data_IF_703209725525
#
_entry.id   IF_703209725525
#
_cell.length_a   1.000
_cell.length_b   1.000
_cell.length_c   1.000
_cell.angle_alpha   90.00
_cell.angle_beta   90.00
_cell.angle_gamma   90.00
#
_symmetry.space_group_name_H-M   'P 1'
#
loop_
_entity.id
_entity.type
_entity.pdbx_description
1 polymer ?
#
# COMPACT_ATOMS: atom_id res chain seq x y z
N UNK A 1 -11.04 27.77 -2.91
CA UNK A 1 -10.22 26.75 -2.07
C UNK A 1 -10.34 25.46 -3.29
N UNK A 2 -9.26 25.19 -3.75
CA UNK A 2 -8.89 23.90 -5.04
C UNK A 2 -9.64 22.47 -3.67
N UNK A 3 -11.11 22.03 -3.89
CA UNK A 3 -11.63 20.94 -2.87
C UNK A 3 -10.98 20.06 -3.78
N UNK A 4 -10.03 19.14 -3.18
CA UNK A 4 -10.05 17.71 -3.68
C UNK A 4 -7.81 17.60 -3.35
N UNK A 5 -7.75 16.12 -3.82
CA UNK A 5 -6.39 15.77 -3.80
C UNK A 5 -5.89 15.73 -4.93
N UNK A 6 -6.42 15.94 -5.79
CA UNK A 6 -6.14 15.83 -7.35
C UNK A 6 -5.95 17.04 -7.83
N UNK A 7 -6.99 18.16 -7.52
CA UNK A 7 -6.29 20.16 -7.84
C UNK A 7 -5.04 20.29 -7.02
N UNK A 8 -4.83 19.45 -5.54
CA UNK A 8 -4.06 20.01 -5.44
C UNK A 8 -2.58 19.81 -5.69
N UNK A 9 -2.61 18.30 -6.39
CA UNK A 9 -1.53 17.46 -6.96
C UNK A 9 -0.51 18.41 -7.99
N UNK A 10 -1.88 18.85 -8.53
CA UNK A 10 -2.13 19.64 -10.01
C UNK A 10 -1.04 20.90 -9.73
N UNK A 11 -1.35 21.40 -9.05
CA UNK A 11 -0.96 22.77 -8.65
C UNK A 11 0.14 22.80 -7.98
N UNK A 12 0.49 21.74 -6.80
CA UNK A 12 1.87 21.77 -6.87
C UNK A 12 2.82 21.08 -7.53
N UNK A 13 2.73 20.32 -8.27
CA UNK A 13 3.46 20.24 -9.46
C UNK A 13 4.03 21.07 -10.23
N UNK A 14 2.31 21.97 -10.65
CA UNK A 14 2.53 22.97 -11.46
C UNK A 14 3.08 24.28 -11.22
N UNK A 15 3.38 24.32 -10.22
CA UNK A 15 4.44 25.99 -9.24
C UNK A 15 5.47 25.29 -9.32
N UNK A 16 6.09 23.81 -8.53
CA UNK A 16 7.74 23.65 -8.57
C UNK A 16 8.19 23.54 -10.11
N UNK A 17 7.72 23.09 -11.12
CA UNK A 17 7.88 23.12 -12.68
C UNK A 17 8.35 24.56 -13.05
N UNK A 18 6.71 25.58 -13.05
CA UNK A 18 7.20 26.62 -12.96
C UNK A 18 8.41 27.23 -11.76
N UNK A 19 8.78 27.09 -10.84
CA UNK A 19 9.94 27.59 -10.08
C UNK A 19 11.18 27.36 -11.05
N UNK A 20 11.00 26.10 -11.04
CA UNK A 20 12.72 25.54 -11.59
C UNK A 20 12.98 26.09 -12.57
N UNK A 21 11.66 26.19 -13.75
CA UNK A 21 11.98 27.03 -15.05
C UNK A 21 12.48 28.19 -15.29
N UNK A 22 11.63 28.81 -14.31
CA UNK A 22 12.04 30.39 -14.14
C UNK A 22 13.70 30.31 -13.63
N UNK A 23 13.57 29.52 -12.60
CA UNK A 23 15.13 29.51 -12.20
C UNK A 23 16.15 29.35 -12.94
N UNK A 24 16.23 28.47 -13.74
CA UNK A 24 17.07 27.69 -14.75
C UNK A 24 16.78 29.19 -16.23
N UNK A 25 15.95 29.60 -16.54
CA UNK A 25 15.54 30.72 -17.28
C UNK A 25 16.73 32.10 -17.10
N UNK A 26 16.60 32.15 -15.72
CA UNK A 26 17.12 33.65 -15.28
C UNK A 26 18.61 33.17 -15.41
N UNK A 27 19.09 32.12 -14.76
CA UNK A 27 20.55 31.49 -14.74
C UNK A 27 21.07 31.51 -15.92
N UNK A 28 20.40 30.87 -17.10
CA UNK A 28 20.09 31.11 -18.92
C UNK A 28 20.83 32.66 -18.98
N UNK A 29 19.78 33.66 -18.59
CA UNK A 29 19.58 35.02 -19.41
C UNK A 29 21.07 35.32 -18.87
N UNK A 30 21.47 35.11 -17.77
CA UNK A 30 22.52 35.53 -17.00
C UNK A 30 23.98 35.71 -17.40
N UNK A 31 24.09 33.94 -18.15
CA UNK A 31 25.32 33.02 -18.56
C UNK A 31 25.40 34.08 -20.05
N UNK A 32 24.06 34.04 -20.71
CA UNK A 32 24.38 34.49 -21.89
C UNK A 32 24.75 35.61 -22.13
N UNK A 33 24.26 37.00 -21.56
CA UNK A 33 24.61 38.03 -21.10
C UNK A 33 25.78 38.46 -21.13
N UNK A 34 26.45 37.65 -19.81
CA UNK A 34 27.57 37.94 -19.43
C UNK A 34 29.09 37.04 -20.95
N UNK A 35 28.24 36.19 -21.43
CA UNK A 35 29.44 35.55 -22.37
C UNK A 35 28.92 36.30 -23.76
N UNK A 36 28.05 37.14 -23.87
CA UNK A 36 28.23 37.60 -25.56
C UNK A 36 29.51 38.83 -25.05
N UNK A 37 28.64 39.41 -24.50
CA UNK A 37 29.26 41.25 -23.79
C UNK A 37 31.06 40.63 -23.52
N UNK A 38 31.10 39.90 -22.47
CA UNK A 38 32.31 39.26 -22.05
C UNK A 38 33.04 39.28 -22.99
N UNK A 39 32.62 38.27 -24.47
CA UNK A 39 33.92 37.57 -25.06
C UNK A 39 34.30 38.61 -26.02
N UNK A 40 33.00 39.87 -26.38
CA UNK A 40 32.77 40.79 -27.08
C UNK A 40 34.03 42.00 -26.50
N UNK A 41 34.35 42.21 -25.21
CA UNK A 41 35.20 43.24 -24.39
C UNK A 41 36.31 42.68 -24.43
N UNK A 42 36.43 41.31 -24.20
CA UNK A 42 37.55 40.48 -24.04
C UNK A 42 38.54 40.58 -25.91
N UNK A 43 37.54 40.43 -27.15
CA UNK A 43 37.69 40.81 -28.35
C UNK A 43 38.75 41.97 -28.46
N UNK A 44 37.76 43.05 -28.19
CA UNK A 44 37.94 44.32 -28.58
C UNK A 44 39.36 44.16 -27.25
N UNK A 45 39.19 44.21 -26.77
CA UNK A 45 40.68 44.67 -25.70
C UNK A 45 41.85 43.66 -26.30
N UNK A 46 41.78 42.59 -26.96
CA UNK A 46 42.79 41.53 -27.40
C UNK A 46 43.44 42.64 -28.76
N UNK A 47 42.72 43.05 -29.19
CA UNK A 47 43.48 43.77 -30.78
C UNK A 47 43.76 45.41 -30.27
N UNK A 48 42.85 46.01 -29.02
CA UNK A 48 43.60 47.11 -29.02
C UNK A 48 44.72 46.79 -28.36
N UNK A 49 45.35 45.76 -27.55
CA UNK A 49 46.68 45.89 -27.13
C UNK A 49 47.49 44.90 -28.00
N UNK A 50 47.33 44.68 -29.06
CA UNK A 50 47.91 43.94 -29.81
C UNK A 50 48.68 44.97 -30.60
N UNK A 51 47.46 46.31 -31.26
CA UNK A 51 47.83 47.04 -31.98
C UNK A 51 49.05 48.20 -31.15
N UNK A 52 48.02 48.64 -30.03
CA UNK A 52 49.28 49.60 -29.06
C UNK A 52 50.43 49.10 -28.82
N UNK A 53 50.89 47.49 -28.92
CA UNK A 53 52.17 47.62 -28.63
C UNK A 53 52.67 46.83 -29.57
N UNK A 54 52.25 47.35 -30.98
CA UNK A 54 52.68 47.14 -32.53
C UNK A 54 53.30 48.58 -32.45
N UNK A 55 52.22 49.31 -32.36
CA UNK A 55 52.64 51.16 -32.85
C UNK A 55 53.78 51.54 -31.67
N UNK A 56 53.76 51.41 -30.43
CA UNK A 56 54.91 51.89 -29.96
C UNK A 56 55.95 51.20 -29.47
N UNK A 57 56.24 49.94 -30.27
CA UNK A 57 57.38 49.19 -30.48
C UNK A 57 58.09 49.32 -31.91
N UNK A 58 57.05 49.69 -33.10
CA UNK A 58 57.30 50.41 -34.25
C UNK A 58 57.64 51.46 -35.05
N UNK A 59 56.70 52.38 -34.25
CA UNK A 59 56.33 54.04 -34.39
C UNK A 59 57.11 54.23 -33.55
N UNK A 60 58.04 54.27 -32.70
CA UNK A 60 58.89 55.16 -31.94
C UNK A 60 59.61 56.39 -32.89
N UNK A 61 59.71 57.29 -32.63
CA UNK A 61 60.52 58.51 -33.24
C UNK A 61 59.44 59.27 -34.01
N UNK A 62 57.91 58.86 -34.41
CA UNK A 62 57.10 59.61 -35.47
C UNK A 62 56.31 60.54 -34.37
N UNK A 63 56.49 61.21 -35.17
CA UNK A 63 54.81 62.20 -34.39
C UNK A 63 53.77 61.56 -34.38
N UNK A 64 52.46 61.60 -33.05
CA UNK A 64 51.23 61.06 -32.75
C UNK A 64 50.34 61.20 -34.06
N UNK A 65 50.45 62.24 -35.12
CA UNK A 65 49.67 62.15 -36.72
C UNK A 65 50.17 61.81 -37.30
N UNK A 66 52.01 61.41 -37.66
CA UNK A 66 52.19 60.06 -38.11
C UNK A 66 51.85 58.80 -37.98
N UNK A 67 51.89 58.93 -36.73
CA UNK A 67 51.57 56.96 -36.11
C UNK A 67 49.93 56.99 -36.49
N UNK A 68 49.52 57.84 -35.78
CA UNK A 68 47.38 57.75 -36.67
C UNK A 68 47.23 57.72 -38.08
N UNK A 69 47.88 58.45 -38.77
CA UNK A 69 47.82 58.09 -40.19
C UNK A 69 48.35 56.36 -40.92
N UNK A 70 49.58 56.27 -40.17
CA UNK A 70 49.93 54.88 -40.17
C UNK A 70 49.19 53.95 -40.04
N UNK A 71 48.53 53.87 -38.80
CA UNK A 71 47.70 53.07 -37.76
C UNK A 71 46.35 53.07 -38.78
N UNK A 72 45.81 53.66 -39.49
CA UNK A 72 44.72 53.89 -40.59
C UNK A 72 44.83 53.03 -42.05
N UNK A 73 45.82 53.61 -42.60
CA UNK A 73 46.27 52.82 -43.85
C UNK A 73 46.36 51.42 -43.46
N UNK A 74 47.32 51.27 -42.83
CA UNK A 74 47.50 48.94 -42.37
C UNK A 74 45.80 49.01 -41.52
N UNK A 75 44.98 49.57 -41.40
CA UNK A 75 43.36 48.71 -40.28
C UNK A 75 43.55 47.83 -42.15
N UNK A 76 43.07 46.58 -40.96
CA UNK A 76 42.38 45.59 -42.21
C UNK A 76 40.98 46.17 -42.63
N UNK A 77 40.84 45.84 -44.34
CA UNK A 77 39.79 45.94 -44.02
C UNK A 77 38.18 45.97 -43.85
N UNK A 78 38.37 44.49 -42.92
CA UNK A 78 37.45 43.66 -42.39
C UNK A 78 37.10 43.92 -40.96
N UNK A 79 37.92 45.19 -40.64
CA UNK A 79 37.90 45.62 -39.10
C UNK A 79 36.38 46.34 -39.05
N UNK A 80 35.65 45.78 -37.94
CA UNK A 80 33.92 45.87 -37.96
C UNK A 80 34.30 47.19 -36.93
N UNK A 81 35.23 47.21 -36.27
CA UNK A 81 35.59 48.40 -34.98
C UNK A 81 35.79 49.63 -35.61
N UNK A 82 35.26 50.67 -34.81
CA UNK A 82 35.75 52.02 -34.97
C UNK A 82 37.50 52.14 -34.04
N UNK A 83 38.36 52.55 -35.13
CA UNK A 83 39.51 52.56 -34.60
C UNK A 83 39.88 54.30 -34.22
N UNK A 84 40.03 54.93 -33.16
CA UNK A 84 40.10 56.46 -32.98
C UNK A 84 41.27 56.62 -32.05
N UNK A 85 42.68 57.67 -32.75
CA UNK A 85 43.53 57.97 -32.35
C UNK A 85 43.40 59.50 -31.38
N UNK A 86 43.76 59.71 -30.45
CA UNK A 86 43.45 61.08 -29.70
C UNK A 86 44.72 61.39 -28.93
N UNK A 87 44.59 62.75 -29.14
CA UNK A 87 46.01 63.31 -28.33
C UNK A 87 45.82 63.65 -26.68
N UNK A 88 46.88 63.91 -26.22
CA UNK A 88 46.59 63.90 -24.45
C UNK A 88 45.26 64.73 -24.18
N UNK A 89 44.89 65.23 -24.28
CA UNK A 89 43.76 66.24 -24.08
C UNK A 89 42.36 65.35 -24.28
N UNK A 90 42.13 64.21 -24.98
CA UNK A 90 41.45 63.76 -25.46
C UNK A 90 40.33 64.01 -26.62
N UNK A 91 41.31 64.85 -26.80
CA UNK A 91 40.82 65.13 -28.55
C UNK A 91 40.75 64.07 -29.80
N UNK A 92 39.77 63.50 -30.43
CA UNK A 92 40.18 62.91 -31.39
C UNK A 92 41.46 63.56 -32.50
N UNK A 93 42.20 62.91 -32.91
CA UNK A 93 43.03 63.33 -34.01
C UNK A 93 42.58 62.64 -35.38
N UNK A 94 42.35 61.87 -35.78
CA UNK A 94 41.69 60.92 -36.47
C UNK A 94 41.15 59.37 -35.92
N UNK A 95 39.89 59.26 -37.14
CA UNK A 95 39.15 57.93 -36.53
C UNK A 95 39.03 57.32 -38.16
N UNK A 96 39.07 55.70 -38.04
CA UNK A 96 39.01 54.62 -38.85
C UNK A 96 37.64 54.96 -40.15
N UNK A 97 37.12 56.22 -40.25
CA UNK A 97 36.39 56.91 -41.20
C UNK A 97 36.64 57.82 -41.94
N UNK A 98 37.81 58.66 -41.64
CA UNK A 98 38.46 59.56 -42.54
C UNK A 98 38.39 60.93 -41.75
N UNK A 99 37.81 61.18 -41.13
CA UNK A 99 37.27 62.71 -40.70
C UNK A 99 38.04 62.76 -39.77
N UNK A 100 38.80 63.73 -39.36
CA UNK A 100 39.29 64.52 -38.74
C UNK A 100 38.09 65.21 -37.41
N UNK A 101 37.52 64.38 -36.22
CA UNK A 101 36.65 65.46 -35.78
C UNK A 101 37.38 65.85 -34.46
N UNK A 102 37.30 67.07 -34.24
CA UNK A 102 37.71 67.88 -32.80
C UNK A 102 36.87 67.15 -31.99
N UNK A 103 36.53 66.52 -31.83
CA UNK A 103 35.37 65.82 -30.85
C UNK A 103 36.14 65.88 -29.19
N UNK A 104 36.27 65.89 -28.27
CA UNK A 104 36.56 65.43 -27.49
C UNK A 104 35.75 64.55 -26.69
N UNK A 105 36.36 63.25 -26.75
CA UNK A 105 35.90 61.96 -25.58
C UNK A 105 36.15 62.09 -24.34
N UNK A 106 35.13 62.35 -23.39
CA UNK A 106 35.62 62.29 -21.95
C UNK A 106 34.56 60.82 -21.27
N UNK A 107 35.06 59.85 -22.16
CA UNK A 107 34.77 58.37 -21.33
C UNK A 107 35.78 57.70 -20.18
N UNK A 108 35.07 57.21 -19.45
CA UNK A 108 36.04 56.14 -17.91
C UNK A 108 37.56 55.45 -18.73
N UNK A 109 37.01 54.97 -20.02
CA UNK A 109 38.33 54.08 -20.85
C UNK A 109 39.25 54.98 -21.31
N UNK A 110 38.66 56.31 -21.93
CA UNK A 110 39.87 57.43 -22.14
C UNK A 110 40.56 58.35 -21.30
N UNK A 111 39.91 58.37 -20.00
CA UNK A 111 40.54 59.08 -18.99
C UNK A 111 41.32 57.85 -18.39
N UNK A 112 41.54 56.77 -18.29
CA UNK A 112 42.38 55.76 -17.82
C UNK A 112 43.46 55.77 -18.86
N UNK A 113 43.44 55.41 -19.62
CA UNK A 113 44.09 55.34 -20.74
C UNK A 113 45.09 56.91 -21.04
N UNK A 114 44.93 58.32 -20.44
CA UNK A 114 45.47 59.26 -20.15
C UNK A 114 46.13 59.20 -19.08
N UNK A 115 46.02 58.40 -18.27
CA UNK A 115 46.52 57.86 -16.92
C UNK A 115 47.19 57.02 -16.71
N UNK A 116 47.89 55.98 -18.24
CA UNK A 116 48.72 55.68 -18.31
C UNK A 116 48.55 53.76 -17.95
N UNK A 117 46.99 53.74 -18.14
CA UNK A 117 46.41 52.69 -17.69
C UNK A 117 45.55 51.96 -19.00
N UNK A 118 45.44 50.86 -19.07
CA UNK A 118 44.08 50.59 -19.86
C UNK A 118 42.68 50.54 -19.19
N UNK A 119 42.13 51.26 -20.16
CA UNK A 119 40.64 51.38 -19.75
C UNK A 119 39.58 51.02 -20.93
N UNK A 120 38.86 50.10 -20.39
CA UNK A 120 37.03 49.39 -20.87
C UNK A 120 36.08 50.58 -20.33
N UNK A 121 35.12 50.53 -21.48
CA UNK A 121 33.79 51.46 -21.46
C UNK A 121 32.78 50.46 -22.00
N UNK A 122 31.79 50.11 -21.19
CA UNK A 122 30.59 49.66 -21.79
C UNK A 122 29.02 50.88 -21.08
N UNK A 123 28.87 51.33 -22.31
CA UNK A 123 27.69 52.39 -22.10
C UNK A 123 26.20 51.14 -21.62
N UNK A 124 25.89 51.86 -20.91
CA UNK A 124 24.47 50.96 -20.49
C UNK A 124 23.41 51.88 -20.95
N UNK A 125 23.77 52.94 -21.11
CA UNK A 125 22.10 53.80 -21.78
C UNK A 125 22.93 53.82 -23.31
N UNK A 126 22.13 54.34 -24.13
CA UNK A 126 22.07 54.83 -25.45
C UNK A 126 23.22 55.97 -25.61
N UNK A 127 23.89 56.43 -26.20
CA UNK A 127 24.38 57.44 -26.24
C UNK A 127 24.74 57.63 -27.42
N UNK A 128 23.97 59.11 -27.61
CA UNK A 128 23.86 59.42 -29.53
C UNK A 128 23.10 58.25 -30.43
N UNK A 129 21.91 57.55 -29.22
CA UNK A 129 21.45 56.69 -29.78
C UNK A 129 22.15 55.34 -30.14
N UNK A 130 23.05 54.42 -29.51
CA UNK A 130 23.88 53.60 -29.58
C UNK A 130 24.53 53.48 -28.41
N UNK A 131 24.42 52.18 -28.15
CA UNK A 131 25.16 51.42 -27.38
C UNK A 131 26.74 51.02 -27.55
N UNK A 132 27.68 51.67 -26.99
CA UNK A 132 28.86 51.66 -27.28
C UNK A 132 29.51 50.27 -26.44
N UNK A 133 30.30 49.38 -26.68
CA UNK A 133 31.56 49.09 -26.20
C UNK A 133 33.06 49.34 -26.65
N UNK A 134 33.85 49.99 -25.86
CA UNK A 134 34.94 50.46 -26.29
C UNK A 134 36.20 50.14 -25.30
N UNK A 135 37.40 49.84 -26.03
CA UNK A 135 38.59 49.85 -25.13
C UNK A 135 40.09 51.02 -25.54
N UNK A 136 40.71 51.51 -24.89
CA UNK A 136 41.40 52.93 -24.82
C UNK A 136 43.00 52.39 -23.89
N UNK A 137 43.90 52.00 -24.83
CA UNK A 137 45.00 51.71 -24.47
C UNK A 137 45.94 53.18 -24.72
N UNK A 138 46.80 53.69 -24.03
CA UNK A 138 47.77 54.46 -24.58
C UNK A 138 49.05 54.62 -25.27
N UNK A 139 49.35 55.11 -25.93
CA UNK A 139 50.25 55.04 -26.71
C UNK A 139 51.76 56.20 -26.03
N UNK A 140 52.26 54.98 -26.48
CA UNK A 140 53.87 55.81 -25.94
C UNK A 140 55.22 56.23 -26.52
N UNK A 141 55.58 56.86 -26.11
CA UNK A 141 57.62 57.17 -26.56
C UNK A 141 58.17 57.33 -25.58
N UNK A 142 59.00 56.74 -25.56
CA UNK A 142 60.35 57.11 -24.61
C UNK A 142 59.53 56.64 -23.36
N UNK A 143 58.41 55.99 -23.07
CA UNK A 143 57.99 55.98 -21.58
C UNK A 143 56.70 56.81 -21.71
N UNK A 144 56.51 58.01 -21.80
CA UNK A 144 55.65 59.38 -22.13
C UNK A 144 54.70 59.02 -22.96
N UNK A 145 53.32 59.15 -22.11
CA UNK A 145 52.13 58.78 -23.22
C UNK A 145 51.95 60.22 -24.02
N UNK A 146 51.79 59.93 -24.89
CA UNK A 146 51.62 60.61 -26.16
C UNK A 146 50.06 61.04 -26.52
N UNK A 147 49.13 59.95 -26.38
CA UNK A 147 48.12 60.28 -26.99
C UNK A 147 47.26 58.65 -26.79
N UNK A 148 46.24 58.15 -26.77
CA UNK A 148 45.35 56.86 -26.92
C UNK A 148 45.12 56.60 -27.58
N UNK A 149 44.82 55.44 -28.14
CA UNK A 149 44.31 54.51 -28.64
C UNK A 149 43.18 53.88 -28.50
N UNK A 150 42.08 54.36 -29.46
CA UNK A 150 40.40 53.63 -28.87
C UNK A 150 40.06 52.54 -29.63
N UNK A 151 39.91 51.18 -29.33
CA UNK A 151 38.92 50.84 -30.07
C UNK A 151 37.56 50.71 -29.89
N UNK A 152 36.49 50.48 -30.47
CA UNK A 152 34.88 50.94 -30.17
C UNK A 152 33.92 50.02 -30.79
N UNK A 153 32.89 49.69 -30.51
CA UNK A 153 32.16 48.92 -31.49
C UNK A 153 30.66 49.26 -30.83
N UNK A 154 29.66 48.91 -31.49
CA UNK A 154 28.31 49.00 -31.30
C UNK A 154 27.80 48.13 -30.71
N UNK A 155 27.41 47.80 -29.40
CA UNK A 155 26.85 46.85 -28.45
C UNK A 155 25.20 46.77 -28.92
N UNK A 156 24.75 47.28 -30.19
CA UNK A 156 23.35 47.07 -30.84
C UNK A 156 23.31 45.78 -31.80
N UNK A 157 23.84 45.24 -32.09
CA UNK A 157 23.79 43.85 -33.06
C UNK A 157 23.86 42.72 -31.76
N UNK A 158 24.89 42.97 -30.89
CA UNK A 158 24.78 42.14 -30.09
C UNK A 158 23.27 41.87 -28.98
N UNK A 159 22.91 43.05 -28.52
CA UNK A 159 21.98 42.82 -27.62
C UNK A 159 20.88 42.24 -29.14
N UNK A 160 21.02 42.76 -30.29
CA UNK A 160 19.48 41.93 -30.69
C UNK A 160 19.76 40.05 -30.64
N UNK A 161 20.70 40.00 -30.81
CA UNK A 161 21.75 38.48 -30.65
C UNK A 161 21.10 38.36 -29.16
N UNK A 162 21.58 38.52 -28.21
CA UNK A 162 20.69 37.82 -27.14
C UNK A 162 19.31 38.02 -27.26
N UNK A 163 18.57 39.14 -27.30
CA UNK A 163 17.47 39.04 -27.30
C UNK A 163 16.99 37.99 -27.82
N UNK A 164 17.01 37.92 -29.04
CA UNK A 164 16.28 36.48 -29.72
C UNK A 164 16.85 35.25 -29.08
N UNK A 165 17.88 35.24 -28.42
CA UNK A 165 17.71 33.87 -27.97
C UNK A 165 17.54 33.80 -26.51
N UNK A 166 17.18 35.06 -25.57
CA UNK A 166 16.31 34.84 -24.45
C UNK A 166 14.93 34.82 -25.06
N UNK A 167 14.05 35.37 -26.03
CA UNK A 167 12.85 35.18 -26.73
C UNK A 167 12.79 33.63 -26.78
N UNK A 168 13.87 32.64 -27.76
CA UNK A 168 13.64 31.47 -28.33
C UNK A 168 13.44 30.89 -26.86
N UNK A 169 14.55 30.91 -25.60
CA UNK A 169 14.65 30.23 -24.31
C UNK A 169 12.98 30.38 -23.64
N UNK A 170 12.72 31.37 -23.75
CA UNK A 170 11.36 31.75 -23.10
C UNK A 170 9.91 30.91 -23.78
N UNK A 171 10.23 30.71 -24.99
CA UNK A 171 9.15 29.87 -25.67
C UNK A 171 9.34 28.56 -25.52
N UNK A 172 10.99 27.51 -25.35
CA UNK A 172 10.99 26.68 -24.68
C UNK A 172 10.77 26.27 -23.20
N UNK A 173 10.59 27.10 -22.44
CA UNK A 173 10.55 27.38 -20.83
C UNK A 173 8.52 27.32 -20.67
N UNK A 174 7.77 27.95 -21.93
CA UNK A 174 6.54 27.66 -21.77
C UNK A 174 5.62 26.65 -22.21
N UNK A 175 6.91 25.77 -23.31
CA UNK A 175 6.46 24.55 -23.91
C UNK A 175 6.50 23.20 -22.88
N UNK A 176 7.80 23.41 -22.20
CA UNK A 176 7.87 22.46 -21.03
C UNK A 176 6.90 22.31 -19.89
N UNK A 177 6.15 24.36 -19.85
CA UNK A 177 5.38 24.05 -18.48
C UNK A 177 4.49 23.36 -18.90
N UNK A 178 4.05 24.03 -20.18
CA UNK A 178 2.38 22.90 -20.88
C UNK A 178 2.74 21.26 -21.03
N UNK A 179 3.96 21.26 -21.78
CA UNK A 179 3.82 19.34 -21.28
C UNK A 179 3.95 19.22 -19.92
N UNK A 180 4.66 19.43 -18.86
CA UNK A 180 4.56 19.37 -17.62
C UNK A 180 3.00 18.93 -17.13
N UNK A 181 2.51 20.05 -17.27
CA UNK A 181 1.32 20.43 -16.71
C UNK A 181 -0.17 19.22 -17.44
N UNK A 182 0.17 19.31 -18.87
CA UNK A 182 -0.71 17.63 -19.66
C UNK A 182 -0.33 16.34 -18.79
N UNK A 183 0.97 16.23 -18.45
CA UNK A 183 1.84 14.96 -17.86
C UNK A 183 1.01 14.70 -16.80
N UNK A 184 0.68 16.06 -15.98
CA UNK A 184 0.04 16.26 -14.32
C UNK A 184 -1.33 15.99 -14.44
N UNK A 185 -2.03 16.76 -15.27
CA UNK A 185 -3.59 15.61 -15.53
C UNK A 185 -3.48 14.01 -15.99
N UNK A 186 -2.72 13.70 -16.56
CA UNK A 186 -2.49 12.09 -16.65
C UNK A 186 -2.14 11.75 -15.69
N UNK A 187 -1.18 11.88 -15.11
CA UNK A 187 -1.26 11.14 -13.74
C UNK A 187 -1.79 11.44 -12.04
N UNK A 188 -2.52 12.94 -12.13
CA UNK A 188 -4.12 12.61 -11.35
C UNK A 188 -4.92 11.83 -11.74
N UNK A 189 -5.35 11.83 -13.29
CA UNK A 189 -6.45 11.36 -13.68
C UNK A 189 -6.05 9.54 -13.24
N UNK A 190 -4.69 8.71 -13.04
CA UNK A 190 -4.72 7.63 -13.46
C UNK A 190 -4.35 6.64 -11.69
N UNK A 191 -4.13 7.92 -10.68
CA UNK A 191 -3.83 7.91 -9.24
C UNK A 191 -5.12 8.02 -8.49
N UNK A 192 -5.40 9.30 -9.00
CA UNK A 192 -6.25 10.05 -7.97
C UNK A 192 -7.72 9.00 -8.55
N UNK A 193 -8.14 8.90 -9.17
CA UNK A 193 -9.56 8.48 -9.94
C UNK A 193 -9.75 7.00 -9.31
N UNK A 194 -8.72 5.87 -9.30
CA UNK A 194 -8.66 5.02 -8.62
C UNK A 194 -8.93 4.95 -6.99
N UNK A 195 -8.27 5.84 -6.32
CA UNK A 195 -8.40 5.82 -4.91
C UNK A 195 -9.54 6.25 -4.81
N UNK A 196 -10.25 7.48 -5.49
CA UNK A 196 -11.28 7.61 -5.26
C UNK A 196 -12.36 6.62 -4.85
N UNK A 197 -12.45 6.06 -6.06
CA UNK A 197 -13.50 4.78 -6.07
C UNK A 197 -13.15 3.92 -4.96
N UNK A 198 -12.14 3.46 -4.66
CA UNK A 198 -11.94 2.58 -3.48
C UNK A 198 -12.24 2.94 -2.39
N UNK A 199 -11.74 4.58 -1.98
CA UNK A 199 -12.86 5.26 -0.92
C UNK A 199 -14.48 5.09 -0.90
N UNK A 200 -14.88 5.38 -2.17
CA UNK A 200 -16.57 5.49 -2.07
C UNK A 200 -16.89 3.77 -1.35
N UNK A 201 -16.15 3.06 -2.32
CA UNK A 201 -16.59 1.20 -2.02
C UNK A 201 -16.10 1.31 -0.64
N UNK A 202 -15.27 1.49 0.19
CA UNK A 202 -14.83 0.92 1.44
C UNK A 202 -15.48 2.09 1.99
N UNK A 203 -16.17 3.23 1.80
CA UNK A 203 -17.44 3.63 2.79
C UNK A 203 -18.60 3.13 2.63
N UNK A 204 -19.06 2.70 1.67
CA UNK A 204 -20.47 1.19 1.30
C UNK A 204 -19.92 0.26 2.28
N UNK A 205 -19.14 -0.34 2.41
CA UNK A 205 -18.79 -1.32 3.01
C UNK A 205 -18.83 -1.48 4.49
N UNK A 206 -18.58 0.17 4.80
CA UNK A 206 -18.74 0.52 6.66
C UNK A 206 -20.29 1.03 6.85
N UNK A 207 -21.13 1.10 5.59
CA UNK A 207 -22.40 1.52 5.78
C UNK A 207 -23.03 0.13 5.61
N UNK A 208 -22.44 -1.26 6.14
CA UNK A 208 -23.08 -2.46 5.94
C UNK A 208 -23.37 -3.30 4.05
N UNK A 209 -22.91 -2.17 3.22
CA UNK A 209 -22.93 -2.79 2.00
C UNK A 209 -21.86 -3.72 1.51
N UNK A 210 -21.51 -5.38 1.97
CA UNK A 210 -20.69 -5.70 1.94
C UNK A 210 -20.43 -6.09 0.43
N UNK A 211 -21.54 -6.47 -0.60
CA UNK A 211 -22.06 -6.52 -1.91
C UNK A 211 -20.83 -5.88 -2.60
N UNK A 212 -20.72 -4.28 -2.69
CA UNK A 212 -20.47 -3.50 -3.17
C UNK A 212 -18.56 -3.97 -3.43
N UNK A 213 -18.38 -4.01 -5.15
CA UNK A 213 -16.88 -4.57 -5.04
C UNK A 213 -16.04 -3.02 -5.91
N UNK A 214 -14.70 -3.23 -5.39
CA UNK A 214 -13.89 -2.70 -5.89
C UNK A 214 -13.34 -3.11 -7.68
N UNK A 215 -13.54 -2.27 -8.46
CA UNK A 215 -13.22 -2.76 -9.98
C UNK A 215 -11.15 -2.86 -9.64
N UNK A 216 -10.92 -3.48 -10.16
CA UNK A 216 -8.86 -3.93 -10.64
C UNK A 216 -9.12 -3.31 -12.14
N UNK A 217 -8.39 -1.81 -11.39
CA UNK A 217 -8.57 -1.35 -13.05
C UNK A 217 -6.80 -1.36 -13.72
N UNK A 218 -5.83 -2.06 -12.85
CA UNK A 218 -4.39 -1.86 -13.21
C UNK A 218 -3.50 -3.07 -12.60
N UNK A 219 -2.76 -3.18 -13.44
CA UNK A 219 -1.78 -4.58 -12.53
C UNK A 219 -0.72 -3.62 -11.78
N UNK A 220 -1.40 -2.75 -10.55
CA UNK A 220 -0.38 -2.19 -9.80
C UNK A 220 -0.39 -2.21 -8.50
N UNK A 221 -0.21 -1.38 -7.49
CA UNK A 221 -0.61 -1.58 -6.20
C UNK A 221 -1.95 -0.86 -5.95
N UNK A 222 -2.20 -0.80 -6.56
CA UNK A 222 -3.67 0.05 -6.45
C UNK A 222 -4.76 -1.43 -6.73
N UNK A 223 -4.64 -1.14 -7.77
CA UNK A 223 -5.07 -3.06 -8.49
C UNK A 223 -4.97 -3.65 -7.38
N UNK A 224 -3.77 -3.99 -7.27
CA UNK A 224 -3.63 -5.00 -5.30
C UNK A 224 -4.27 -4.41 -4.55
N UNK A 225 -4.64 -3.18 -4.29
CA UNK A 225 -5.42 -2.69 -2.89
C UNK A 225 -7.03 -2.86 -3.52
N UNK A 226 -7.23 -3.11 -4.89
CA UNK A 226 -9.00 -3.32 -4.97
C UNK A 226 -8.85 -4.80 -4.91
N UNK A 227 -8.35 -5.39 -5.00
CA UNK A 227 -8.16 -7.09 -4.67
C UNK A 227 -8.27 -7.48 -3.75
N UNK A 228 -7.36 -6.90 -2.48
CA UNK A 228 -7.45 -7.22 -1.16
C UNK A 228 -8.84 -6.90 -0.40
N UNK A 229 -8.55 -5.05 -1.00
CA UNK A 229 -10.49 -4.47 -0.21
C UNK A 229 -11.65 -6.15 -0.68
N UNK A 230 -11.37 -6.51 -2.03
CA UNK A 230 -12.84 -7.28 -2.16
C UNK A 230 -12.86 -8.75 -1.44
N UNK A 231 -11.81 -9.18 -1.70
CA UNK A 231 -11.42 -10.07 0.10
C UNK A 231 -11.96 -10.37 1.13
N UNK A 232 -11.24 -9.18 1.67
CA UNK A 232 -11.69 -8.54 2.70
C UNK A 232 -13.25 -8.62 3.29
N UNK A 233 -14.04 -7.72 2.07
CA UNK A 233 -15.13 -8.05 2.21
C UNK A 233 -15.63 -9.37 1.63
N UNK A 234 -15.43 -10.30 0.76
CA UNK A 234 -15.63 -11.97 1.05
C UNK A 234 -15.74 -12.10 2.22
N UNK A 235 -14.69 -12.19 2.76
CA UNK A 235 -14.38 -12.77 4.12
C UNK A 235 -15.65 -12.87 5.15
N UNK A 236 -15.83 -11.43 5.57
CA UNK A 236 -16.89 -10.52 6.25
C UNK A 236 -18.02 -10.83 5.96
N UNK A 237 -18.36 -11.47 4.85
CA UNK A 237 -19.55 -12.05 4.31
C UNK A 237 -19.74 -13.17 4.77
N UNK A 238 -18.96 -14.22 4.36
CA UNK A 238 -19.26 -15.36 4.98
C UNK A 238 -18.67 -15.07 6.32
N UNK A 239 -18.44 -14.45 7.30
CA UNK A 239 -18.41 -14.57 9.05
C UNK A 239 -20.01 -14.15 9.19
N UNK A 240 -20.63 -13.08 8.75
CA UNK A 240 -21.38 -12.64 8.69
C UNK A 240 -22.87 -13.60 8.33
N UNK A 241 -22.54 -14.18 7.78
CA UNK A 241 -23.61 -15.61 7.54
C UNK A 241 -23.65 -16.45 8.54
N UNK A 242 -21.93 -16.88 8.73
CA UNK A 242 -21.99 -17.60 9.48
C UNK A 242 -22.68 -17.61 11.46
N UNK A 243 -23.03 -16.14 11.39
CA UNK A 243 -23.70 -15.52 12.77
C UNK A 243 -24.93 -15.53 11.93
N UNK A 244 -25.39 -15.29 11.43
CA UNK A 244 -26.74 -15.31 10.92
C UNK A 244 -27.81 -17.36 11.25
N UNK A 245 -26.89 -17.64 10.49
CA UNK A 245 -26.59 -19.04 10.41
C UNK A 245 -27.40 -19.82 12.14
N UNK A 246 -26.10 -19.40 12.47
CA UNK A 246 -26.05 -19.44 14.08
C UNK A 246 -27.18 -19.51 15.04
N UNK A 247 -27.49 -17.72 14.63
CA UNK A 247 -28.27 -17.36 15.65
C UNK A 247 -30.30 -17.84 15.16
N UNK A 248 -30.51 -18.30 14.19
CA UNK A 248 -31.80 -18.76 13.25
C UNK A 248 -31.58 -19.85 13.77
N UNK A 249 -30.41 -20.95 14.00
CA UNK A 249 -30.40 -22.64 14.43
C UNK A 249 -30.67 -22.78 15.73
N UNK A 250 -29.80 -21.71 16.52
CA UNK A 250 -29.98 -21.61 18.09
C UNK A 250 -31.53 -21.07 18.46
N UNK A 251 -32.08 -20.32 17.58
CA UNK A 251 -33.69 -19.95 17.95
C UNK A 251 -34.52 -20.99 17.24
N UNK A 252 -33.86 -21.90 16.94
CA UNK A 252 -35.03 -23.10 16.36
C UNK A 252 -35.17 -24.27 17.57
N UNK A 253 -33.72 -24.41 17.83
CA UNK A 253 -33.82 -25.24 18.66
C UNK A 253 -33.56 -25.53 20.31
N UNK A 254 -34.13 -23.77 20.41
CA UNK A 254 -34.80 -23.62 22.12
C UNK A 254 -36.27 -23.30 21.64
N UNK A 255 -36.62 -23.44 20.63
CA UNK A 255 -38.16 -22.58 20.40
C UNK A 255 -39.16 -24.17 20.32
N UNK A 256 -38.58 -25.37 19.58
CA UNK A 256 -39.22 -26.47 20.00
C UNK A 256 -39.22 -27.04 21.43
N UNK A 257 -38.23 -27.91 22.32
CA UNK A 257 -38.05 -27.84 23.59
C UNK A 257 -39.16 -27.14 24.54
N UNK A 258 -39.22 -25.67 24.08
CA UNK A 258 -40.12 -24.50 24.80
C UNK A 258 -41.44 -24.83 24.64
N UNK A 259 -41.74 -25.28 23.26
CA UNK A 259 -43.25 -25.33 23.19
C UNK A 259 -44.13 -26.68 23.61
N UNK A 260 -42.87 -27.73 23.42
CA UNK A 260 -43.43 -28.76 24.47
C UNK A 260 -43.63 -28.77 25.96
N UNK A 261 -42.66 -28.21 25.99
CA UNK A 261 -42.51 -27.91 27.80
C UNK A 261 -43.78 -27.40 28.20
N UNK A 262 -44.46 -26.03 26.95
CA UNK A 262 -45.12 -25.29 27.24
C UNK A 262 -47.06 -25.98 26.98
N UNK A 263 -46.68 -27.12 25.99
CA UNK A 263 -47.90 -27.80 25.86
C UNK A 263 -48.00 -28.76 27.03
N UNK A 264 -47.47 -29.21 27.28
CA UNK A 264 -47.81 -30.28 28.50
C UNK A 264 -48.13 -29.60 29.91
N UNK A 265 -47.21 -28.76 29.73
CA UNK A 265 -47.77 -27.44 30.94
C UNK A 265 -49.25 -27.26 31.40
N UNK A 266 -49.76 -26.88 29.90
CA UNK A 266 -51.20 -25.98 29.73
C UNK A 266 -51.80 -27.43 29.70
N UNK A 267 -51.43 -28.56 28.88
CA UNK A 267 -52.24 -29.73 29.14
C UNK A 267 -52.55 -30.72 30.92
N UNK A 268 -51.36 -30.21 31.33
CA UNK A 268 -51.35 -30.54 32.59
C UNK A 268 -52.32 -29.31 33.68
N UNK A 269 -52.73 -28.23 33.35
CA UNK A 269 -53.20 -27.71 33.68
C UNK A 269 -55.00 -27.50 33.40
N UNK A 270 -55.17 -28.32 32.47
CA UNK A 270 -56.24 -28.51 31.90
C UNK A 270 -57.29 -29.68 31.73
N UNK A 271 -56.38 -30.53 32.11
CA UNK A 271 -56.55 -32.00 32.42
C UNK A 271 -57.28 -32.11 34.03
N UNK A 272 -57.34 -33.50 33.68
CA UNK A 272 -57.30 -34.18 34.67
C UNK A 272 -56.58 -34.89 35.91
N UNK A 273 -56.04 -34.03 37.12
CA UNK A 273 -54.77 -34.24 37.29
C UNK A 273 -54.58 -35.39 38.55
N UNK A 274 -55.59 -36.29 38.43
CA UNK A 274 -56.51 -37.39 38.79
C UNK A 274 -56.37 -38.97 37.94
N UNK A 275 -55.39 -38.59 36.67
CA UNK A 275 -55.13 -39.39 36.06
C UNK A 275 -53.71 -39.66 36.15
N UNK A 276 -53.02 -40.13 36.87
CA UNK A 276 -51.67 -40.81 36.95
C UNK A 276 -50.65 -40.85 36.27
N UNK A 277 -51.37 -41.53 35.14
CA UNK A 277 -50.16 -41.89 33.70
C UNK A 277 -50.17 -40.97 32.77
N UNK A 278 -50.94 -39.76 32.67
CA UNK A 278 -51.12 -39.19 32.04
C UNK A 278 -50.15 -37.78 32.54
N UNK A 279 -50.52 -37.72 33.39
CA UNK A 279 -49.41 -36.86 34.56
C UNK A 279 -48.17 -36.79 34.88
N UNK A 280 -47.37 -38.04 35.24
CA UNK A 280 -46.24 -39.21 35.23
C UNK A 280 -45.79 -38.50 33.56
N UNK A 281 -46.30 -39.17 32.35
CA UNK A 281 -46.22 -38.93 30.94
C UNK A 281 -45.76 -37.47 30.64
N UNK A 282 -46.61 -36.52 31.16
CA UNK A 282 -46.38 -34.73 31.03
C UNK A 282 -45.29 -34.24 31.62
N UNK A 283 -45.10 -34.65 33.08
CA UNK A 283 -44.21 -34.14 33.84
C UNK A 283 -42.77 -34.91 33.35
N UNK A 284 -42.71 -36.43 32.92
CA UNK A 284 -41.34 -37.16 32.20
C UNK A 284 -40.75 -36.17 31.17
N UNK A 285 -41.91 -35.93 30.48
CA UNK A 285 -41.42 -34.84 28.68
C UNK A 285 -41.00 -33.77 29.28
N UNK A 286 -41.51 -32.88 30.37
CA UNK A 286 -40.99 -31.43 30.49
C UNK A 286 -39.82 -31.67 30.91
N UNK A 287 -39.26 -32.64 32.07
CA UNK A 287 -37.96 -32.96 32.76
C UNK A 287 -37.28 -33.11 31.46
N UNK A 288 -37.54 -34.17 30.47
CA UNK A 288 -36.69 -34.12 29.46
C UNK A 288 -35.99 -33.12 29.06
N UNK A 289 -37.11 -32.37 28.21
CA UNK A 289 -36.94 -31.33 27.44
C UNK A 289 -36.06 -30.22 28.16
N UNK A 290 -36.69 -30.02 29.40
CA UNK A 290 -35.81 -29.36 30.17
C UNK A 290 -34.03 -29.75 30.34
N UNK A 291 -33.90 -30.50 31.03
CA UNK A 291 -32.57 -30.69 30.58
C UNK A 291 -31.66 -31.21 29.31
N UNK A 292 -32.67 -30.95 28.53
CA UNK A 292 -32.65 -31.31 26.70
C UNK A 292 -31.99 -29.57 26.67
N UNK A 293 -32.64 -28.38 26.78
CA UNK A 293 -32.42 -27.37 26.88
C UNK A 293 -31.09 -26.83 27.93
N UNK A 294 -30.61 -27.48 28.70
CA UNK A 294 -29.84 -27.44 29.71
C UNK A 294 -28.37 -27.99 28.79
N UNK A 295 -28.18 -28.91 28.37
CA UNK A 295 -27.14 -29.39 27.48
C UNK A 295 -26.88 -28.17 26.03
N UNK A 296 -28.19 -28.05 25.87
CA UNK A 296 -28.15 -27.27 24.54
C UNK A 296 -27.48 -25.72 25.03
N UNK A 297 -27.57 -24.87 26.47
CA UNK A 297 -26.94 -23.98 26.64
C UNK A 297 -25.69 -24.18 27.11
N UNK A 298 -25.43 -25.49 27.87
CA UNK A 298 -23.82 -25.69 27.93
C UNK A 298 -22.80 -25.91 26.50
N UNK A 299 -23.32 -26.04 25.70
CA UNK A 299 -22.78 -26.76 24.15
C UNK A 299 -22.59 -25.28 23.83
N UNK A 300 -23.55 -24.05 23.84
CA UNK A 300 -23.69 -22.41 23.16
C UNK A 300 -22.42 -21.69 24.15
N UNK A 301 -22.49 -22.24 25.59
CA UNK A 301 -21.27 -21.14 26.20
C UNK A 301 -20.00 -21.76 26.11
N UNK A 302 -19.77 -23.37 25.35
CA UNK A 302 -18.48 -24.08 25.26
C UNK A 302 -18.40 -23.33 24.20
N UNK A 303 -19.61 -23.36 22.87
CA UNK A 303 -18.84 -22.70 21.28
C UNK A 303 -19.25 -21.13 21.37
N UNK A 304 -19.39 -20.20 22.47
CA UNK A 304 -19.19 -18.96 23.03
C UNK A 304 -17.18 -18.53 22.93
N UNK A 305 -17.08 -19.44 24.32
CA UNK A 305 -15.84 -19.78 24.53
C UNK A 305 -14.87 -19.87 23.18
N UNK A 306 -15.25 -21.08 22.25
CA UNK A 306 -14.78 -21.53 21.26
C UNK A 306 -14.25 -20.50 20.56
N UNK A 307 -15.38 -19.70 20.33
CA UNK A 307 -15.03 -18.47 19.30
C UNK A 307 -14.60 -17.41 19.62
N UNK A 308 -14.19 -17.01 21.16
CA UNK A 308 -13.80 -16.08 21.60
C UNK A 308 -11.39 -16.93 21.51
N UNK A 309 -11.24 -18.26 21.22
CA UNK A 309 -10.29 -18.67 21.13
C UNK A 309 -9.79 -18.73 23.19
N UNK A 310 -11.28 -18.62 23.68
CA UNK A 310 -10.89 -18.95 25.11
C UNK A 310 -10.49 -20.31 25.66
N UNK A 311 -10.56 -21.04 25.14
CA UNK A 311 -10.77 -22.70 25.34
C UNK A 311 -9.11 -23.30 25.94
N UNK A 312 -9.14 -22.62 27.11
CA UNK A 312 -7.69 -23.51 27.67
C UNK A 312 -7.49 -25.24 27.65
N UNK A 313 -6.83 -25.87 27.51
CA UNK A 313 -6.96 -27.37 28.00
C UNK A 313 -5.66 -27.07 29.10
N UNK A 314 -6.01 -28.04 29.93
CA UNK A 314 -4.85 -28.27 31.14
C UNK A 314 -4.36 -29.41 30.49
N UNK A 315 -3.26 -29.43 30.11
CA UNK A 315 -2.87 -30.71 29.72
C UNK A 315 -1.74 -31.59 30.80
N UNK A 316 -2.46 -32.73 31.25
CA UNK A 316 -1.91 -33.05 32.39
C UNK A 316 -1.92 -34.85 31.80
N UNK A 317 -0.29 -35.21 31.82
CA UNK A 317 -0.10 -36.70 31.89
C UNK A 317 -1.50 -37.86 32.72
N UNK A 318 -2.41 -38.66 31.54
CA UNK A 318 -3.06 -39.66 32.76
C UNK A 318 -3.19 -41.09 31.97
N UNK A 319 -3.64 -41.89 32.31
CA UNK A 319 -4.02 -43.20 31.39
C UNK A 319 -5.25 -43.10 30.75
N UNK A 320 -5.69 -43.10 29.41
CA UNK A 320 -6.83 -42.75 29.02
C UNK A 320 -7.73 -43.78 29.16
N UNK A 321 -7.31 -45.38 29.30
CA UNK A 321 -8.16 -46.33 29.60
C UNK A 321 -9.28 -46.06 30.55
N UNK A 322 -8.50 -45.68 31.84
CA UNK A 322 -9.64 -45.21 32.67
C UNK A 322 -10.60 -44.70 32.83
N UNK A 323 -10.42 -43.15 31.84
CA UNK A 323 -11.61 -42.18 30.94
C UNK A 323 -12.62 -43.80 30.62
N UNK A 324 -12.44 -44.45 29.12
CA UNK A 324 -12.74 -44.94 28.46
C UNK A 324 -13.40 -45.90 29.37
N UNK A 325 -13.39 -47.28 30.40
CA UNK A 325 -13.95 -47.95 31.39
C UNK A 325 -15.11 -47.20 32.26
N UNK A 326 -14.41 -46.14 32.83
CA UNK A 326 -16.13 -45.71 33.55
C UNK A 326 -16.97 -44.77 32.23
N UNK A 327 -16.51 -44.76 31.14
CA UNK A 327 -17.83 -44.29 30.07
C UNK A 327 -18.63 -45.42 29.25
N UNK A 328 -17.97 -46.86 29.65
CA UNK A 328 -18.37 -47.82 29.51
C UNK A 328 -19.30 -48.58 30.39
N UNK A 329 -19.22 -48.31 31.78
CA UNK A 329 -19.96 -48.83 32.61
C UNK A 329 -21.17 -48.11 32.64
N UNK A 330 -21.32 -46.63 32.48
CA UNK A 330 -22.21 -45.68 32.34
C UNK A 330 -22.95 -45.88 30.84
N UNK A 331 -22.46 -46.26 30.27
CA UNK A 331 -23.41 -46.73 28.64
C UNK A 331 -23.95 -47.82 29.01
N UNK A 332 -23.04 -48.73 29.42
CA UNK A 332 -23.84 -50.06 29.53
C UNK A 332 -25.24 -50.30 30.00
N UNK A 333 -25.60 -49.55 30.89
CA UNK A 333 -26.71 -49.58 31.63
C UNK A 333 -27.87 -48.15 30.16
N UNK A 334 -27.53 -47.46 29.51
CA UNK A 334 -28.12 -47.12 28.77
C UNK A 334 -28.43 -48.09 27.37
N UNK A 335 -27.32 -48.53 27.03
CA UNK A 335 -27.49 -49.68 26.20
C UNK A 335 -28.41 -50.70 26.35
N UNK A 336 -28.49 -51.03 28.01
CA UNK A 336 -30.15 -52.10 27.62
C UNK A 336 -30.96 -51.82 28.17
N UNK A 337 -31.33 -50.14 28.42
CA UNK A 337 -32.69 -49.30 28.26
C UNK A 337 -32.80 -49.64 27.20
N UNK A 338 -32.15 -48.87 26.07
CA UNK A 338 -32.19 -48.67 24.73
C UNK A 338 -31.82 -50.27 23.27
N UNK A 339 -31.78 -51.26 24.32
CA UNK A 339 -31.59 -52.79 23.39
C UNK A 339 -30.55 -52.31 22.79
N UNK A 340 -29.63 -51.77 22.80
CA UNK A 340 -28.71 -51.82 21.88
C UNK A 340 -27.08 -52.33 22.50
N UNK A 341 -26.30 -53.13 21.63
CA UNK A 341 -25.49 -53.79 22.50
C UNK A 341 -24.41 -53.33 22.21
N UNK A 342 -23.37 -52.82 23.27
CA UNK A 342 -22.07 -52.27 23.33
C UNK A 342 -20.89 -52.96 23.69
N UNK A 343 -20.26 -53.07 22.46
CA UNK A 343 -18.82 -53.93 22.12
C UNK A 343 -17.80 -53.55 22.94
N UNK A 344 -16.73 -53.49 23.57
CA UNK A 344 -15.05 -53.00 24.04
C UNK A 344 -14.24 -53.64 23.06
N UNK A 345 -13.29 -53.33 22.84
CA UNK A 345 -11.85 -53.65 23.08
C UNK A 345 -10.93 -52.54 23.38
N UNK A 346 -10.75 -52.46 24.09
CA UNK A 346 -9.34 -52.07 25.35
C UNK A 346 -8.38 -52.57 25.60
N UNK A 347 -7.20 -52.70 25.14
CA UNK A 347 -6.38 -53.35 25.76
C UNK A 347 -5.92 -53.33 26.74
N UNK A 348 -5.26 -54.57 27.86
CA UNK A 348 -5.13 -54.23 29.38
C UNK A 348 -3.76 -53.43 29.51
N UNK A 349 -3.12 -52.90 28.73
CA UNK A 349 -2.21 -52.21 28.55
C UNK A 349 -2.45 -50.17 28.67
N UNK A 350 -2.13 -49.65 29.74
CA UNK A 350 -1.99 -48.37 29.48
C UNK A 350 -1.59 -47.88 28.32
N UNK A 351 -2.79 -46.70 28.31
CA UNK A 351 -2.76 -45.56 27.01
C UNK A 351 -2.90 -44.35 27.32
N UNK A 352 -1.07 -43.95 27.72
CA UNK A 352 -1.11 -42.65 28.24
C UNK A 352 -0.98 -41.61 27.27
N UNK A 353 -1.69 -40.59 27.59
CA UNK A 353 -1.81 -39.43 27.07
C UNK A 353 -1.22 -38.14 27.88
N UNK A 354 -0.65 -37.39 27.16
CA UNK A 354 -0.73 -35.75 27.92
C UNK A 354 -2.08 -34.76 27.78
N UNK A 355 -3.25 -34.87 28.23
CA UNK A 355 -4.45 -34.42 27.84
C UNK A 355 -5.58 -33.54 29.58
N UNK A 356 -6.12 -33.57 29.07
CA UNK A 356 -7.34 -32.59 30.03
C UNK A 356 -8.36 -33.53 30.07
N UNK A 357 -8.78 -34.07 31.13
CA UNK A 357 -9.16 -35.17 31.10
C UNK A 357 -10.88 -35.02 31.31
N UNK A 358 -11.36 -33.94 31.34
CA UNK A 358 -12.62 -33.50 31.79
C UNK A 358 -13.40 -32.99 30.06
N UNK A 359 -11.95 -32.19 29.30
CA UNK A 359 -12.39 -32.02 27.87
C UNK A 359 -12.42 -33.41 27.61
N UNK A 360 -11.35 -34.51 27.12
CA UNK A 360 -11.75 -35.58 26.68
C UNK A 360 -12.67 -36.45 27.20
N UNK A 361 -13.29 -37.17 27.98
CA UNK A 361 -14.30 -36.98 28.33
C UNK A 361 -15.98 -36.20 28.07
N UNK A 362 -15.63 -35.21 28.03
CA UNK A 362 -16.51 -34.01 26.98
C UNK A 362 -16.78 -35.24 25.60
N UNK A 363 -15.73 -35.26 24.94
CA UNK A 363 -15.39 -35.63 23.83
C UNK A 363 -16.21 -37.12 23.43
N UNK A 364 -15.82 -38.12 24.41
CA UNK A 364 -15.82 -39.33 24.66
C UNK A 364 -17.26 -39.63 24.53
N UNK A 365 -18.15 -38.67 25.52
CA UNK A 365 -19.46 -39.06 26.09
C UNK A 365 -19.85 -38.55 24.43
N UNK A 366 -20.20 -37.35 24.19
CA UNK A 366 -20.41 -36.75 22.92
C UNK A 366 -20.61 -37.74 21.96
N UNK A 367 -19.40 -38.43 21.25
CA UNK A 367 -19.35 -39.54 20.55
C UNK A 367 -19.72 -40.73 20.42
N UNK A 368 -20.27 -41.24 22.02
CA UNK A 368 -20.80 -42.43 22.33
C UNK A 368 -22.34 -41.94 22.29
N UNK A 369 -22.78 -40.87 22.79
CA UNK A 369 -24.25 -40.27 22.75
C UNK A 369 -24.30 -39.98 20.79
N UNK A 370 -23.94 -39.90 20.53
CA UNK A 370 -24.25 -39.99 19.03
C UNK A 370 -24.47 -40.83 18.34
N UNK A 371 -23.29 -41.84 18.50
CA UNK A 371 -23.33 -43.54 17.86
C UNK A 371 -25.07 -43.93 18.88
N UNK A 372 -25.04 -44.28 20.09
CA UNK A 372 -26.25 -44.34 20.36
C UNK A 372 -27.90 -43.66 20.12
N UNK A 373 -27.47 -42.66 19.37
CA UNK A 373 -28.98 -41.87 18.92
C UNK A 373 -28.84 -42.34 18.01
N UNK A 374 -28.32 -42.67 16.85
CA UNK A 374 -28.25 -42.98 15.68
C UNK A 374 -28.11 -44.43 15.36
N UNK A 375 -27.77 -45.24 16.80
CA UNK A 375 -28.11 -47.11 16.03
C UNK A 375 -29.73 -47.50 16.93
N UNK A 376 -30.31 -47.83 15.68
CA UNK A 376 -31.86 -48.72 15.94
C UNK A 376 -31.59 -49.70 17.45
N UNK A 377 -32.81 -49.91 17.76
CA UNK A 377 -32.64 -51.17 18.59
C UNK A 377 -32.35 -52.24 18.10
N UNK A 378 -32.07 -53.17 18.60
CA UNK A 378 -31.11 -54.44 18.42
C UNK A 378 -30.03 -54.04 17.85
N UNK A 379 -29.05 -52.86 17.61
CA UNK A 379 -27.93 -52.65 17.24
C UNK A 379 -26.82 -52.69 17.71
N UNK A 380 -25.64 -52.43 17.35
CA UNK A 380 -24.66 -52.23 18.51
C UNK A 380 -23.81 -51.18 17.90
N UNK A 381 -22.76 -50.43 19.08
CA UNK A 381 -22.22 -49.74 19.08
C UNK A 381 -21.10 -50.54 19.77
N UNK A 382 -19.85 -50.39 18.96
CA UNK A 382 -18.49 -50.50 19.08
C UNK A 382 -17.53 -49.77 19.69
N UNK A 383 -16.58 -49.71 20.73
CA UNK A 383 -15.41 -48.75 21.10
C UNK A 383 -14.32 -50.25 21.32
N UNK A 384 -12.76 -49.25 20.37
CA UNK A 384 -11.66 -49.62 20.24
C UNK A 384 -11.09 -48.65 20.58
N UNK A 385 -9.81 -49.22 21.18
CA UNK A 385 -8.55 -48.28 21.67
C UNK A 385 -7.34 -49.07 21.15
N UNK A 386 -6.48 -49.06 20.21
CA UNK A 386 -5.29 -49.15 19.82
C UNK A 386 -3.91 -48.27 19.99
N UNK A 387 -2.94 -48.74 21.11
CA UNK A 387 -1.61 -47.98 20.40
C UNK A 387 -0.84 -48.42 19.56
N UNK A 388 -0.22 -47.26 18.82
CA UNK A 388 0.21 -47.51 17.43
C UNK A 388 1.18 -46.63 17.67
N UNK A 389 2.47 -47.19 17.78
CA UNK A 389 4.05 -46.40 17.70
C UNK A 389 4.09 -44.80 18.72
N UNK A 390 3.52 -43.72 17.95
CA UNK A 390 3.19 -42.43 18.76
C UNK A 390 1.57 -42.04 19.27
N UNK A 391 1.23 -42.73 18.61
CA UNK A 391 -0.22 -42.26 18.52
C UNK A 391 -1.36 -43.73 19.35
N UNK A 392 -2.37 -42.84 20.01
CA UNK A 392 -3.22 -43.81 20.51
C UNK A 392 -4.69 -43.35 19.56
N UNK A 393 -4.82 -44.41 19.16
CA UNK A 393 -6.62 -44.40 17.93
C UNK A 393 -7.45 -44.88 18.65
N UNK A 394 -8.65 -44.26 18.92
CA UNK A 394 -9.72 -44.93 19.90
C UNK A 394 -11.02 -44.55 18.22
N UNK A 395 -11.44 -45.35 18.18
CA UNK A 395 -12.25 -45.70 17.21
C UNK A 395 -14.05 -45.96 18.01
N UNK A 396 -15.02 -45.29 17.77
CA UNK A 396 -16.26 -45.39 18.22
C UNK A 396 -17.20 -45.67 16.80
N UNK A 397 -17.55 -46.93 16.72
CA UNK A 397 -18.21 -47.17 15.28
C UNK A 397 -19.81 -47.89 15.71
N UNK A 398 -20.82 -47.36 15.00
CA UNK A 398 -21.87 -47.35 15.48
C UNK A 398 -21.85 -48.44 13.71
N UNK A 399 -23.63 -49.38 14.21
CA UNK A 399 -24.03 -50.33 12.98
C UNK A 399 -25.65 -49.15 12.06
N UNK A 400 -25.61 -47.71 12.68
CA UNK A 400 -27.08 -47.03 12.47
C UNK A 400 -27.15 -46.91 10.89
N UNK A 401 -27.65 -46.02 10.56
CA UNK A 401 -28.21 -45.62 9.44
C UNK A 401 -27.39 -44.96 8.63
N UNK A 402 -26.35 -44.56 9.09
CA UNK A 402 -25.11 -44.13 8.00
C UNK A 402 -25.01 -42.79 7.91
N UNK A 403 -23.86 -41.99 6.79
CA UNK A 403 -24.18 -40.60 6.64
C UNK A 403 -24.26 -40.95 5.10
N UNK A 404 -24.88 -39.75 4.39
CA UNK A 404 -24.68 -39.48 2.85
C UNK A 404 -23.47 -39.01 2.42
N UNK A 405 -22.60 -39.61 1.25
CA UNK A 405 -21.46 -38.76 1.43
C UNK A 405 -21.23 -37.87 0.98
N UNK A 406 -22.57 -36.74 0.17
CA UNK A 406 -22.20 -35.46 0.07
C UNK A 406 -22.60 -34.74 1.52
N UNK A 407 -22.89 -35.66 2.45
CA UNK A 407 -23.25 -34.54 3.89
C UNK A 407 -21.80 -34.77 4.83
N UNK A 408 -21.15 -35.90 4.27
CA UNK A 408 -19.84 -36.13 5.28
C UNK A 408 -18.45 -35.19 4.94
N UNK A 409 -18.48 -34.42 3.85
CA UNK A 409 -17.50 -33.67 3.99
C UNK A 409 -18.11 -32.55 4.72
N UNK A 410 -19.41 -32.01 4.87
CA UNK A 410 -19.66 -30.67 5.55
C UNK A 410 -20.13 -31.36 7.29
N UNK A 411 -19.44 -32.69 7.74
CA UNK A 411 -19.73 -33.28 8.96
C UNK A 411 -18.48 -32.33 10.06
N UNK A 412 -18.84 -32.16 10.99
CA UNK A 412 -17.79 -31.40 11.73
C UNK A 412 -18.04 -29.93 11.55
N UNK A 413 -18.48 -29.21 10.58
CA UNK A 413 -18.41 -27.56 10.05
C UNK A 413 -19.76 -27.07 10.90
N UNK A 414 -19.98 -25.81 11.52
CA UNK A 414 -20.52 -25.53 12.89
C UNK A 414 -21.52 -25.86 12.07
N UNK A 415 -22.66 -25.99 12.86
CA UNK A 415 -23.96 -25.92 12.53
C UNK A 415 -25.03 -27.08 11.50
N UNK A 416 -24.09 -27.66 11.00
CA UNK A 416 -24.26 -29.19 10.14
C UNK A 416 -24.95 -29.74 10.55
N UNK A 417 -26.24 -30.07 10.20
CA UNK A 417 -26.31 -31.24 10.71
C UNK A 417 -27.13 -32.05 9.48
N UNK A 418 -27.00 -33.54 9.29
CA UNK A 418 -27.17 -34.44 8.31
C UNK A 418 -28.76 -34.65 8.15
N UNK A 419 -29.11 -35.06 7.34
CA UNK A 419 -31.05 -34.95 6.79
C UNK A 419 -31.65 -36.17 7.69
N UNK A 420 -30.79 -36.60 8.93
CA UNK A 420 -31.51 -37.21 9.73
C UNK A 420 -32.75 -36.33 10.65
N UNK A 421 -34.08 -36.98 10.96
CA UNK A 421 -34.93 -36.59 11.87
C UNK A 421 -34.87 -36.31 13.44
N UNK A 422 -33.05 -36.98 13.67
CA UNK A 422 -33.24 -36.94 14.85
C UNK A 422 -32.86 -35.37 15.20
N UNK A 423 -33.03 -34.93 16.64
CA UNK A 423 -32.78 -33.75 16.93
C UNK A 423 -31.24 -33.33 17.77
N UNK A 424 -30.53 -32.12 17.03
CA UNK A 424 -29.29 -32.42 18.09
C UNK A 424 -28.55 -30.73 17.90
N UNK A 425 -27.65 -30.32 18.48
CA UNK A 425 -27.31 -29.02 18.38
C UNK A 425 -26.46 -28.82 17.26
N UNK A 426 -26.32 -29.76 16.46
CA UNK A 426 -24.93 -30.04 15.31
C UNK A 426 -23.59 -28.54 15.58
N UNK A 427 -23.41 -28.72 16.83
CA UNK A 427 -22.16 -28.26 17.62
C UNK A 427 -21.21 -29.53 17.82
N UNK A 428 -22.29 -30.32 18.55
CA UNK A 428 -20.84 -31.55 19.40
C UNK A 428 -19.88 -31.88 18.75
N UNK A 429 -19.55 -32.28 17.33
CA UNK A 429 -18.75 -33.04 16.74
C UNK A 429 -17.98 -32.00 16.39
N UNK A 430 -18.02 -30.41 16.10
CA UNK A 430 -17.51 -29.65 15.85
C UNK A 430 -16.57 -29.21 16.86
N UNK A 431 -16.86 -29.15 18.68
CA UNK A 431 -16.27 -28.55 19.68
C UNK A 431 -15.58 -30.19 19.75
N UNK A 432 -15.97 -31.50 19.40
CA UNK A 432 -15.03 -32.96 19.48
C UNK A 432 -13.93 -32.81 18.67
N UNK A 433 -14.02 -31.72 17.71
CA UNK A 433 -12.57 -31.69 16.34
C UNK A 433 -11.79 -30.63 17.10
N UNK A 434 -12.09 -29.74 17.68
CA UNK A 434 -11.41 -28.58 18.33
C UNK A 434 -10.64 -29.42 19.35
N UNK A 435 -11.76 -29.43 20.22
CA UNK A 435 -10.94 -30.44 22.01
C UNK A 435 -9.82 -31.33 21.55
N UNK A 436 -9.92 -32.16 20.54
CA UNK A 436 -8.92 -33.31 19.77
C UNK A 436 -7.74 -32.18 19.39
N UNK A 437 -7.78 -31.34 18.40
CA UNK A 437 -7.25 -30.54 17.82
C UNK A 437 -6.02 -29.68 19.20
N UNK A 438 -6.80 -29.07 19.79
CA UNK A 438 -6.21 -28.52 20.74
C UNK A 438 -5.36 -29.96 22.10
N UNK A 439 -5.66 -30.56 21.67
CA UNK A 439 -4.49 -31.88 22.19
C UNK A 439 -3.50 -32.54 21.15
N UNK A 440 -3.32 -31.69 19.59
CA UNK A 440 -2.31 -32.16 19.19
C UNK A 440 -2.78 -33.38 18.02
N UNK A 441 -4.36 -33.50 18.28
CA UNK A 441 -4.52 -35.19 17.70
C UNK A 441 -5.50 -34.91 16.54
N UNK A 442 -6.17 -35.44 16.22
CA UNK A 442 -7.02 -35.39 14.94
C UNK A 442 -8.20 -36.35 15.13
N UNK A 443 -9.19 -36.03 14.65
CA UNK A 443 -10.87 -36.39 13.95
C UNK A 443 -11.14 -36.56 12.74
N UNK A 444 -11.51 -38.21 12.64
CA UNK A 444 -12.08 -38.51 11.42
C UNK A 444 -13.25 -39.44 11.43
N UNK A 445 -14.04 -39.14 10.85
CA UNK A 445 -15.05 -39.50 10.50
C UNK A 445 -15.53 -40.43 9.24
N UNK A 446 -15.35 -42.37 9.35
CA UNK A 446 -15.90 -42.77 8.26
C UNK A 446 -17.33 -43.45 8.36
N UNK A 447 -18.27 -43.31 7.10
CA UNK A 447 -19.45 -43.25 7.00
C UNK A 447 -20.00 -43.62 6.14
N UNK A 448 -20.58 -45.30 5.72
CA UNK A 448 -21.33 -45.27 4.57
C UNK A 448 -23.26 -45.58 4.59
N UNK A 449 -23.88 -45.05 4.07
CA UNK A 449 -25.39 -44.99 4.23
C UNK A 449 -25.82 -46.00 4.44
N UNK A 450 -26.77 -46.36 5.58
CA UNK A 450 -26.89 -47.76 5.86
C UNK A 450 -25.88 -48.66 6.71
N UNK A 451 -24.95 -48.61 6.82
CA UNK A 451 -24.31 -49.84 7.12
C UNK A 451 -23.63 -48.86 8.47
N UNK A 452 -23.94 -47.58 8.95
CA UNK A 452 -23.06 -47.10 10.05
C UNK A 452 -22.13 -46.11 9.68
N UNK A 453 -21.66 -45.75 11.03
CA UNK A 453 -20.37 -44.69 11.19
C UNK A 453 -19.64 -45.14 11.99
N UNK A 454 -18.03 -44.41 11.51
CA UNK A 454 -16.85 -44.83 12.66
C UNK A 454 -16.04 -43.83 12.94
N UNK A 455 -16.12 -42.98 14.21
CA UNK A 455 -15.09 -41.93 14.78
C UNK A 455 -14.25 -42.56 15.18
N UNK A 456 -13.12 -41.88 14.50
CA UNK A 456 -11.65 -42.28 14.87
C UNK A 456 -11.16 -41.06 15.69
N UNK A 457 -10.98 -40.92 16.91
CA UNK A 457 -9.47 -40.25 17.46
C UNK A 457 -8.22 -40.29 17.48
N UNK A 458 -7.26 -39.85 16.75
CA UNK A 458 -5.77 -40.29 17.09
C UNK A 458 -5.07 -39.03 17.95
N UNK A 459 -4.82 -39.85 19.57
CA UNK A 459 -3.85 -38.55 20.46
C UNK A 459 -2.88 -38.82 20.22
N UNK A 460 -1.80 -38.21 20.39
CA UNK A 460 -0.53 -38.22 20.50
C UNK A 460 -0.03 -38.66 21.88
N UNK A 461 0.34 -40.09 21.41
CA UNK A 461 0.85 -41.14 22.98
C UNK A 461 1.97 -40.58 23.96
N UNK A 462 1.78 -39.93 25.19
CA UNK A 462 2.75 -39.62 26.53
C UNK A 462 4.06 -40.14 26.18
N UNK A 463 5.13 -40.17 26.03
CA UNK A 463 6.03 -40.67 25.72
C UNK A 463 6.90 -40.76 26.90
N UNK A 464 6.66 -41.05 28.24
CA UNK A 464 7.48 -41.43 29.64
C UNK A 464 8.83 -41.52 29.55
#
# INVERSE_FOLDING_TARGET
MLKGIRSRLILYITIVLLLIVLLLEGVFIVAVHYFYLGSAMETLSSRATTSATFFNKYLEGYSINERARYILENLSPEESSKVEVLNTAGNVIINSFGFSSSELIDTPDVKSALAGGKGSYQSLTPVNGERIMAVSIPLRESGMNIGVLRYSISAEPLYHVILTIVLNAVWVGLLVILFGFVLSLLIAKRIVGPIQQLTSVAKEMATGNFAAKAAKQHDDEIGTLAVTLNYMSEEILKSEKIKYDFISSVTHELRTPLTSIKGWGETLLMGDLSDKKETLQGLEVMTGETDRLIGLVEDLLDFSKFQAGEITVELQPYDLRGLLEDLLLQFRYRGQTKQIRLYADIPDQPLPVDGDFNRLKQVFVNLLDNAFKFTPAEGAVRITAVSRDALIVITVTDNGEGIEAADLEKLGTKFFKGKSRQSGSGLGLAICKEIIGLHGGKLRIESEFTKGTSVIVELPRYQV
#
